data_IF_240326840394
#
_entry.id   IF_240326840394
#
_cell.length_a   1.000
_cell.length_b   1.000
_cell.length_c   1.000
_cell.angle_alpha   90.00
_cell.angle_beta   90.00
_cell.angle_gamma   90.00
#
_symmetry.space_group_name_H-M   'P 1'
#
loop_
_entity.id
_entity.type
_entity.pdbx_description
1 polymer ?
#
# COMPACT_ATOMS: atom_id res chain seq x y z
N UNK A 1 -41.56 -3.89 0.82
CA UNK A 1 -40.81 -4.60 0.03
C UNK A 1 -40.27 -4.21 -1.31
N UNK A 2 -38.55 -4.36 -1.28
CA UNK A 2 -38.01 -4.13 -2.67
C UNK A 2 -38.66 -5.39 -3.90
N UNK A 3 -38.87 -4.83 -5.08
CA UNK A 3 -39.34 -5.93 -6.73
C UNK A 3 -38.15 -6.58 -6.91
N UNK A 4 -37.34 -7.58 -6.53
CA UNK A 4 -36.26 -7.90 -6.85
C UNK A 4 -36.13 -8.20 -8.73
N UNK A 5 -37.41 -8.45 -9.24
CA UNK A 5 -37.48 -8.58 -10.93
C UNK A 5 -37.28 -7.31 -11.42
N UNK A 6 -37.71 -5.96 -10.98
CA UNK A 6 -37.99 -4.97 -11.80
C UNK A 6 -36.38 -3.76 -11.62
N UNK A 7 -35.98 -4.45 -10.44
CA UNK A 7 -34.69 -3.91 -10.54
C UNK A 7 -33.70 -3.65 -11.98
N UNK A 8 -32.88 -2.52 -11.90
CA UNK A 8 -31.98 -2.36 -12.93
C UNK A 8 -30.54 -3.62 -13.20
N UNK A 9 -30.52 -3.92 -14.15
CA UNK A 9 -29.40 -4.74 -13.84
C UNK A 9 -28.11 -4.90 -13.09
N UNK A 10 -27.42 -3.61 -13.26
CA UNK A 10 -26.23 -3.24 -12.78
C UNK A 10 -26.54 -2.50 -11.04
N UNK A 11 -27.69 -2.74 -10.12
CA UNK A 11 -28.29 -1.92 -9.47
C UNK A 11 -26.98 -2.79 -8.58
N UNK A 12 -26.26 -2.08 -7.68
CA UNK A 12 -26.66 -0.42 -6.88
C UNK A 12 -25.62 0.28 -7.99
N UNK A 13 -25.00 -0.34 -8.60
CA UNK A 13 -23.91 0.98 -9.55
C UNK A 13 -24.12 1.46 -10.45
N UNK A 14 -25.38 1.28 -11.15
CA UNK A 14 -25.93 1.50 -12.42
C UNK A 14 -25.98 2.92 -12.32
N UNK A 15 -26.30 3.57 -11.35
CA UNK A 15 -26.33 5.49 -11.50
C UNK A 15 -24.99 6.04 -11.99
N UNK A 16 -24.06 5.41 -11.93
CA UNK A 16 -22.78 5.85 -11.93
C UNK A 16 -22.20 5.09 -13.79
N UNK A 17 -21.60 6.28 -14.36
CA UNK A 17 -21.08 5.82 -15.54
C UNK A 17 -19.77 4.50 -15.24
N UNK A 18 -20.14 3.79 -16.28
CA UNK A 18 -18.72 2.72 -16.24
C UNK A 18 -17.36 2.70 -15.81
N UNK A 19 -16.88 4.26 -16.87
CA UNK A 19 -15.64 4.71 -15.93
C UNK A 19 -15.48 5.16 -14.58
N UNK A 20 -16.28 5.71 -13.93
CA UNK A 20 -16.14 5.68 -12.35
C UNK A 20 -15.51 4.87 -11.87
N UNK A 21 -16.50 3.37 -12.04
CA UNK A 21 -16.01 2.24 -11.41
C UNK A 21 -15.12 1.67 -12.20
N UNK A 22 -14.60 1.61 -13.30
CA UNK A 22 -13.03 1.39 -13.57
C UNK A 22 -11.84 1.68 -13.10
N UNK A 23 -11.85 3.39 -12.95
CA UNK A 23 -11.13 3.79 -12.31
C UNK A 23 -10.72 3.62 -11.04
N UNK A 24 -12.05 3.48 -10.26
CA UNK A 24 -12.28 3.27 -8.46
C UNK A 24 -11.38 1.72 -8.45
N UNK A 25 -11.55 0.68 -9.22
CA UNK A 25 -11.32 -0.50 -9.12
C UNK A 25 -9.49 -0.15 -9.55
N UNK A 26 -9.34 0.38 -10.54
CA UNK A 26 -8.44 0.30 -10.48
C UNK A 26 -7.17 1.15 -9.69
N UNK A 27 -7.53 2.36 -9.02
CA UNK A 27 -7.38 2.90 -8.08
C UNK A 27 -7.13 1.92 -6.28
N UNK A 28 -8.37 0.90 -6.41
CA UNK A 28 -8.02 0.20 -5.50
C UNK A 28 -7.09 -0.71 -5.28
N UNK A 29 -6.70 -1.39 -6.72
CA UNK A 29 -6.10 -2.30 -7.06
C UNK A 29 -4.42 -2.04 -6.83
N UNK A 30 -4.08 -0.72 -7.22
CA UNK A 30 -2.98 0.01 -7.09
C UNK A 30 -2.69 0.66 -5.55
N UNK A 31 -3.35 0.46 -4.66
CA UNK A 31 -3.28 0.50 -3.33
C UNK A 31 -3.16 -1.10 -2.60
N UNK A 32 -3.07 -2.43 -3.59
CA UNK A 32 -2.94 -3.71 -2.97
C UNK A 32 -1.57 -3.65 -3.42
N UNK A 33 -1.10 -3.23 -4.73
CA UNK A 33 0.19 -3.52 -5.28
C UNK A 33 1.29 -2.43 -4.52
N UNK A 34 0.57 -1.40 -4.11
CA UNK A 34 1.67 -0.57 -3.42
C UNK A 34 1.82 -1.46 -1.65
N UNK A 35 0.59 -2.01 -1.19
CA UNK A 35 0.69 -2.90 0.29
C UNK A 35 2.14 -4.19 0.03
N UNK A 36 1.84 -4.56 -1.27
CA UNK A 36 2.79 -5.66 -1.39
C UNK A 36 3.92 -5.69 -1.52
N UNK A 37 4.33 -4.14 -2.26
CA UNK A 37 5.69 -3.84 -2.44
C UNK A 37 6.17 -2.69 -1.17
N UNK A 38 5.43 -2.44 -0.62
CA UNK A 38 5.65 -1.86 0.97
C UNK A 38 6.37 -2.62 2.12
N UNK A 39 5.45 -4.51 1.77
CA UNK A 39 5.69 -5.46 2.56
C UNK A 39 7.29 -6.06 2.54
N UNK A 40 7.47 -5.98 0.87
CA UNK A 40 8.60 -6.42 -0.06
C UNK A 40 10.07 -5.44 0.38
N UNK A 41 9.96 -3.98 0.43
CA UNK A 41 10.65 -3.31 1.21
C UNK A 41 11.02 -3.02 2.31
N UNK A 42 9.96 -3.38 3.20
CA UNK A 42 10.76 -3.94 4.79
C UNK A 42 11.57 -4.68 5.03
N UNK A 43 10.84 -6.29 4.32
CA UNK A 43 11.69 -7.42 4.16
C UNK A 43 13.06 -7.10 3.79
N UNK A 44 13.36 -5.99 2.56
CA UNK A 44 14.67 -6.05 2.09
C UNK A 44 15.40 -5.03 3.47
N UNK A 45 14.92 -3.95 4.16
CA UNK A 45 15.47 -3.42 4.95
C UNK A 45 16.21 -4.29 6.36
N UNK A 46 14.97 -5.27 6.46
CA UNK A 46 15.28 -6.10 7.32
C UNK A 46 16.27 -6.82 7.55
N UNK A 47 16.31 -7.93 6.12
CA UNK A 47 17.37 -8.70 6.05
C UNK A 47 18.84 -7.97 5.75
N UNK A 48 19.11 -6.61 4.87
CA UNK A 48 20.35 -6.13 4.79
C UNK A 48 20.54 -5.55 6.26
N UNK A 49 19.70 -4.53 7.31
CA UNK A 49 20.35 -4.05 8.09
C UNK A 49 21.05 -5.57 8.74
N UNK A 50 20.65 -6.36 8.70
CA UNK A 50 20.86 -7.82 9.72
C UNK A 50 22.08 -8.73 8.84
N UNK A 51 22.46 -8.47 7.67
CA UNK A 51 23.13 -8.99 6.88
C UNK A 51 24.53 -8.52 7.32
N UNK A 52 24.85 -6.94 7.49
CA UNK A 52 25.76 -5.97 7.84
C UNK A 52 26.30 -6.00 9.28
N UNK A 53 25.88 -7.43 9.83
CA UNK A 53 26.10 -7.32 11.65
C UNK A 53 27.20 -8.50 11.42
N UNK A 54 28.45 -7.77 11.52
CA UNK A 54 29.61 -8.64 12.04
C UNK A 54 29.25 -9.77 12.88
N UNK A 55 28.65 -11.48 12.11
CA UNK A 55 28.96 -12.54 12.78
C UNK A 55 30.71 -13.04 13.73
N UNK A 56 30.98 -12.55 14.52
CA UNK A 56 31.67 -12.72 15.62
C UNK A 56 32.22 -13.68 16.52
N UNK A 57 30.60 -14.67 17.06
CA UNK A 57 30.85 -15.94 17.73
C UNK A 57 29.88 -16.27 17.28
N UNK A 58 29.81 -17.76 17.90
CA UNK A 58 28.89 -18.93 17.34
C UNK A 58 27.23 -18.76 17.90
N UNK A 59 27.19 -18.09 18.81
CA UNK A 59 26.31 -17.18 19.37
C UNK A 59 25.21 -16.20 18.60
N UNK A 60 26.13 -15.06 17.89
CA UNK A 60 25.71 -14.36 16.82
C UNK A 60 25.31 -15.11 15.73
N UNK A 61 26.25 -16.19 15.16
CA UNK A 61 25.62 -17.20 13.88
C UNK A 61 24.68 -17.74 14.36
N UNK A 62 24.41 -18.53 15.89
CA UNK A 62 22.72 -19.25 15.93
C UNK A 62 22.05 -18.00 16.27
N UNK A 63 22.04 -16.78 16.20
CA UNK A 63 21.10 -15.59 16.79
C UNK A 63 20.44 -15.54 15.10
N UNK A 64 21.55 -15.53 14.13
CA UNK A 64 21.36 -15.05 13.17
C UNK A 64 20.01 -16.18 12.03
N UNK A 65 21.00 -17.46 12.50
CA UNK A 65 19.88 -18.43 11.56
C UNK A 65 18.60 -18.20 12.43
N UNK A 66 18.16 -18.27 13.65
CA UNK A 66 17.36 -18.56 14.31
C UNK A 66 16.48 -17.15 13.81
N UNK A 67 16.64 -16.29 13.42
CA UNK A 67 16.32 -14.76 12.94
C UNK A 67 16.22 -14.99 11.35
N UNK A 68 16.96 -15.75 10.82
CA UNK A 68 16.61 -16.46 9.23
C UNK A 68 15.24 -17.24 9.23
N UNK A 69 15.34 -18.55 10.74
CA UNK A 69 14.57 -19.24 9.83
C UNK A 69 12.92 -18.45 10.39
N UNK A 70 12.97 -17.33 11.15
CA UNK A 70 11.31 -17.00 11.24
C UNK A 70 11.20 -15.51 10.22
N UNK A 71 11.63 -15.88 9.31
CA UNK A 71 11.94 -14.63 8.40
C UNK A 71 10.63 -14.45 7.64
N UNK A 72 10.36 -16.02 6.98
CA UNK A 72 8.93 -15.76 6.46
C UNK A 72 7.78 -15.80 7.32
N UNK A 73 7.52 -16.03 8.58
CA UNK A 73 6.48 -15.61 9.23
C UNK A 73 6.36 -14.31 9.79
N UNK A 74 7.42 -13.53 9.90
CA UNK A 74 7.74 -11.81 9.74
C UNK A 74 7.07 -11.27 8.55
N UNK A 75 7.58 -12.20 7.35
CA UNK A 75 6.20 -11.56 6.00
C UNK A 75 5.56 -11.47 5.96
N UNK A 76 4.81 -12.81 6.48
CA UNK A 76 3.44 -13.05 6.37
C UNK A 76 2.68 -11.72 8.14
N UNK A 77 3.28 -11.90 8.88
CA UNK A 77 2.75 -11.08 9.29
C UNK A 77 2.56 -9.65 9.36
N UNK A 78 3.88 -9.08 8.43
CA UNK A 78 3.78 -7.72 7.96
C UNK A 78 2.37 -7.43 6.90
N UNK A 79 2.28 -8.61 6.40
CA UNK A 79 1.13 -8.76 4.75
C UNK A 79 -0.17 -8.60 5.59
N UNK A 80 -0.06 -9.27 7.35
CA UNK A 80 -1.58 -9.12 7.86
C UNK A 80 -1.42 -7.84 8.82
N UNK A 81 -0.61 -6.84 8.76
CA UNK A 81 -0.72 -5.16 9.34
C UNK A 81 -1.55 -4.22 8.28
N UNK A 82 -2.69 -3.66 9.27
CA UNK A 82 -3.15 -2.58 8.40
C UNK A 82 -2.19 -1.64 7.69
N UNK A 83 -2.74 -1.22 6.22
CA UNK A 83 -2.36 0.02 5.53
C UNK A 83 -1.30 1.12 5.75
N UNK A 84 -1.78 1.50 6.88
CA UNK A 84 -1.13 2.73 7.74
C UNK A 84 0.28 2.11 8.69
N UNK A 85 -0.30 1.33 9.13
CA UNK A 85 1.00 0.49 10.21
C UNK A 85 2.03 -0.04 9.08
N UNK A 86 1.63 -0.19 8.32
CA UNK A 86 2.95 -0.42 6.76
C UNK A 86 3.79 0.62 6.85
N UNK A 87 2.86 1.32 6.18
CA UNK A 87 3.54 3.15 6.16
C UNK A 87 4.35 3.19 7.15
N UNK A 88 3.68 3.55 8.51
CA UNK A 88 4.56 4.16 9.42
C UNK A 88 6.05 3.22 9.63
N UNK A 89 5.79 1.68 9.46
CA UNK A 89 6.84 0.80 9.84
C UNK A 89 7.81 1.15 8.84
N UNK A 90 7.62 1.25 7.11
CA UNK A 90 8.32 1.64 5.80
C UNK A 90 9.01 3.14 6.44
N UNK A 91 8.42 3.80 6.46
CA UNK A 91 8.88 4.98 7.00
C UNK A 91 9.76 5.55 8.36
N UNK A 92 9.77 4.75 8.87
CA UNK A 92 10.82 4.33 9.91
C UNK A 92 11.72 3.66 9.94
N UNK A 93 11.66 2.53 9.24
CA UNK A 93 13.08 2.47 8.45
C UNK A 93 13.97 3.00 7.78
N UNK A 94 12.92 3.64 6.47
CA UNK A 94 13.91 4.89 5.73
C UNK A 94 14.70 5.69 6.39
N UNK A 95 13.75 6.49 7.60
CA UNK A 95 14.72 7.64 7.88
C UNK A 95 15.53 7.05 8.80
N UNK A 96 15.86 5.67 9.10
CA UNK A 96 16.66 5.41 10.04
C UNK A 96 17.98 4.69 9.65
N UNK A 97 17.64 4.33 8.26
CA UNK A 97 19.18 4.17 7.39
C UNK A 97 20.09 4.92 6.71
N UNK A 98 21.58 4.42 7.01
CA UNK A 98 22.22 5.66 6.97
C UNK A 98 22.71 5.28 5.49
N UNK A 99 22.00 4.45 4.62
CA UNK A 99 22.24 4.37 3.01
C UNK A 99 21.26 5.26 2.41
N UNK A 100 19.95 5.35 3.03
CA UNK A 100 18.82 6.22 2.30
C UNK A 100 19.69 8.08 2.34
N UNK A 101 18.79 8.70 1.11
CA UNK A 101 19.89 9.60 0.97
C UNK A 101 18.36 10.34 1.77
N UNK A 102 18.29 11.62 2.18
CA UNK A 102 17.62 12.27 2.58
C UNK A 102 17.71 13.48 2.22
N UNK A 103 17.38 13.54 0.57
CA UNK A 103 16.95 14.70 0.05
C UNK A 103 15.62 14.74 -0.02
N UNK A 104 14.92 15.95 -0.81
CA UNK A 104 13.76 16.18 -0.88
C UNK A 104 12.93 15.53 -1.39
N UNK A 105 13.41 15.07 -2.04
CA UNK A 105 12.42 13.57 -2.94
C UNK A 105 12.57 12.80 -2.84
N UNK A 106 12.99 11.82 -1.55
CA UNK A 106 12.89 10.72 -0.84
C UNK A 106 11.41 11.30 0.00
N UNK A 107 12.31 12.53 1.04
CA UNK A 107 11.46 13.28 2.08
C UNK A 107 9.84 13.31 1.43
N UNK A 108 9.29 13.88 0.24
CA UNK A 108 8.28 14.11 -0.50
C UNK A 108 7.78 13.29 -0.46
N UNK A 109 8.10 11.89 -1.03
CA UNK A 109 7.90 10.52 -1.06
C UNK A 109 7.27 9.50 -0.41
N UNK A 110 7.95 9.88 1.01
CA UNK A 110 7.45 9.47 2.74
C UNK A 110 6.32 9.81 2.64
N UNK A 111 6.26 11.21 3.05
CA UNK A 111 5.45 11.98 3.25
C UNK A 111 3.96 11.83 2.53
N UNK A 112 4.29 11.37 1.24
CA UNK A 112 2.86 10.68 0.11
C UNK A 112 2.35 9.65 0.69
N UNK A 113 3.54 8.55 1.01
CA UNK A 113 3.06 7.41 1.53
C UNK A 113 2.10 7.82 3.06
N UNK A 114 2.17 9.15 3.70
CA UNK A 114 1.62 8.93 5.22
C UNK A 114 0.10 9.48 4.60
N UNK A 115 0.41 10.56 3.45
CA UNK A 115 -0.80 11.16 3.34
C UNK A 115 -1.83 9.90 2.25
N UNK A 116 -1.63 9.09 1.59
CA UNK A 116 -2.14 8.19 0.68
C UNK A 116 -3.10 7.25 1.61
N UNK A 117 -2.64 7.22 2.87
CA UNK A 117 -2.86 6.01 3.73
C UNK A 117 -5.13 6.83 3.50
N UNK A 118 -4.96 7.62 4.23
CA UNK A 118 -6.46 8.70 4.05
C UNK A 118 -7.32 8.26 2.99
N UNK A 119 -6.80 8.44 1.56
CA UNK A 119 -7.04 8.21 0.65
C UNK A 119 -7.47 6.48 0.00
N UNK A 120 -6.84 5.97 0.65
CA UNK A 120 -6.58 4.07 0.57
C UNK A 120 -7.99 4.03 1.58
N UNK A 121 -7.75 4.31 3.19
CA UNK A 121 -8.99 3.77 3.69
C UNK A 121 -10.28 4.47 3.15
N UNK A 122 -11.02 5.43 2.88
CA UNK A 122 -11.68 5.63 2.17
C UNK A 122 -12.28 5.42 1.26
N UNK A 123 -10.97 5.19 0.06
CA UNK A 123 -11.40 4.77 -1.15
C UNK A 123 -11.93 3.43 -1.85
N UNK A 124 -11.40 2.57 -0.06
CA UNK A 124 -11.73 1.35 0.05
C UNK A 124 -12.76 0.79 0.26
N UNK A 125 -13.26 1.46 1.60
CA UNK A 125 -14.60 1.64 2.33
C UNK A 125 -15.46 2.49 2.21
N UNK A 126 -15.67 3.33 1.38
CA UNK A 126 -16.70 4.40 1.21
C UNK A 126 -18.06 3.81 0.66
N UNK A 127 -19.26 4.22 0.98
CA UNK A 127 -20.30 4.52 0.49
C UNK A 127 -20.57 5.43 -0.44
N UNK A 128 -21.13 4.75 -2.17
CA UNK A 128 -20.76 5.77 -2.55
C UNK A 128 -22.24 6.20 -2.95
N UNK A 129 -22.51 7.55 -3.02
CA UNK A 129 -24.27 8.00 -2.85
C UNK A 129 -24.73 8.57 -5.03
N UNK A 130 -25.23 9.24 -4.91
CA UNK A 130 -25.64 9.28 -6.53
C UNK A 130 -24.90 10.38 -6.53
N UNK A 131 -24.64 10.27 -8.50
CA UNK A 131 -23.42 11.09 -8.99
C UNK A 131 -24.53 12.56 -8.74
N UNK A 132 -23.88 13.44 -8.78
CA UNK A 132 -24.32 15.09 -9.20
C UNK A 132 -24.11 15.07 -10.75
N UNK A 133 -24.63 16.35 -11.26
CA UNK A 133 -25.06 16.89 -12.57
C UNK A 133 -23.52 16.60 -13.40
N UNK A 134 -22.25 16.44 -12.94
CA UNK A 134 -20.92 16.08 -13.72
C UNK A 134 -20.28 14.92 -13.18
N UNK A 135 -21.31 13.76 -12.94
CA UNK A 135 -21.08 12.68 -12.79
C UNK A 135 -20.21 12.58 -11.12
N UNK A 136 -20.24 13.72 -10.80
CA UNK A 136 -19.39 13.04 -9.42
C UNK A 136 -20.19 12.59 -8.10
N UNK A 137 -19.72 11.86 -7.42
CA UNK A 137 -20.10 11.33 -5.81
C UNK A 137 -19.97 11.68 -4.39
N UNK A 138 -20.40 12.16 -3.63
CA UNK A 138 -19.80 12.18 -2.18
C UNK A 138 -19.19 10.41 -1.58
N UNK A 139 -17.94 10.85 -1.52
CA UNK A 139 -17.39 9.85 -0.38
C UNK A 139 -17.92 9.44 0.88
N UNK A 140 -18.65 8.62 1.13
CA UNK A 140 -19.08 8.08 2.42
C UNK A 140 -18.10 7.21 3.06
N UNK A 141 -17.24 7.93 4.42
CA UNK A 141 -16.62 7.16 5.16
C UNK A 141 -16.76 7.78 6.53
N UNK A 142 -16.62 6.33 7.48
CA UNK A 142 -16.72 6.64 9.03
C UNK A 142 -15.79 6.08 9.79
N UNK A 143 -14.44 6.84 10.13
CA UNK A 143 -13.34 6.35 10.84
C UNK A 143 -13.58 6.43 12.38
N UNK A 144 -12.67 5.45 12.77
CA UNK A 144 -13.12 5.35 13.98
C UNK A 144 -12.43 6.67 14.99
N UNK A 145 -12.28 7.32 14.60
CA UNK A 145 -12.54 8.73 14.95
C UNK A 145 -13.79 9.66 14.70
N UNK A 146 -14.34 10.02 15.81
CA UNK A 146 -15.36 10.26 16.07
C UNK A 146 -16.41 11.81 15.26
N UNK A 147 -14.79 12.24 14.73
CA UNK A 147 -15.07 13.49 14.32
C UNK A 147 -14.97 13.47 12.48
N UNK A 148 -16.52 12.84 11.83
CA UNK A 148 -16.59 13.43 10.73
C UNK A 148 -15.51 12.37 9.55
N UNK A 149 -15.72 11.38 8.91
CA UNK A 149 -14.77 11.20 8.12
C UNK A 149 -15.39 11.00 6.41
N UNK A 150 -16.50 12.38 6.80
CA UNK A 150 -16.59 11.86 5.04
C UNK A 150 -16.20 13.68 4.22
N UNK A 151 -15.69 13.15 2.62
CA UNK A 151 -15.60 14.03 1.93
C UNK A 151 -16.57 14.78 1.76
N UNK A 152 -16.40 16.03 1.85
CA UNK A 152 -17.53 17.54 1.46
C UNK A 152 -17.31 17.63 -0.36
N UNK A 153 -16.12 17.43 -0.31
CA UNK A 153 -16.04 17.37 -1.87
C UNK A 153 -16.40 16.17 -3.00
N UNK A 154 -17.43 16.34 -3.56
CA UNK A 154 -17.62 15.26 -4.78
C UNK A 154 -16.84 14.77 -5.61
N UNK A 155 -16.09 13.37 -5.33
CA UNK A 155 -15.23 12.39 -6.10
C UNK A 155 -15.38 12.63 -7.74
N UNK A 156 -15.11 12.59 -8.71
CA UNK A 156 -14.89 12.36 -9.93
C UNK A 156 -14.26 11.30 -10.81
N UNK A 157 -13.88 10.92 -11.83
CA UNK A 157 -12.75 10.28 -12.85
C UNK A 157 -11.71 10.45 -12.91
N UNK A 158 -11.55 11.95 -12.74
CA UNK A 158 -10.03 12.75 -12.77
C UNK A 158 -9.21 12.26 -11.71
N UNK A 159 -9.97 12.83 -10.20
CA UNK A 159 -9.23 12.53 -8.73
C UNK A 159 -9.22 11.17 -8.83
N UNK A 160 -9.82 10.12 -8.97
CA UNK A 160 -9.42 8.50 -8.83
C UNK A 160 -8.19 8.37 -9.72
N UNK A 161 -7.89 9.11 -11.07
CA UNK A 161 -6.91 8.67 -11.70
C UNK A 161 -5.51 9.44 -11.13
N UNK A 162 -6.37 10.61 -10.82
CA UNK A 162 -4.70 11.42 -10.12
C UNK A 162 -4.64 10.43 -8.62
N UNK A 163 -5.03 10.16 -7.81
CA UNK A 163 -4.78 9.31 -6.79
C UNK A 163 -4.25 7.95 -7.18
N UNK A 164 -4.89 7.36 -8.06
CA UNK A 164 -3.83 6.10 -9.19
C UNK A 164 -2.91 6.28 -9.56
N UNK A 165 -2.49 7.89 -10.36
CA UNK A 165 -1.11 7.85 -10.48
C UNK A 165 0.16 8.11 -9.53
N UNK A 166 -0.72 8.82 -8.41
CA UNK A 166 0.56 9.16 -7.27
C UNK A 166 0.55 7.77 -6.73
N UNK A 167 -0.35 6.78 -6.35
CA UNK A 167 0.33 5.81 -6.12
C UNK A 167 1.01 5.24 -6.83
N UNK A 168 1.35 4.93 -8.31
CA UNK A 168 2.16 4.40 -8.72
C UNK A 168 3.28 4.88 -8.65
N UNK A 169 3.33 6.24 -8.75
CA UNK A 169 4.93 7.04 -8.42
C UNK A 169 5.45 6.54 -6.95
N UNK A 170 4.66 6.29 -5.55
CA UNK A 170 4.98 5.49 -4.82
C UNK A 170 5.54 4.59 -4.75
N UNK A 171 4.57 3.41 -5.66
CA UNK A 171 5.39 2.20 -5.81
C UNK A 171 6.77 2.53 -6.36
N UNK A 172 7.12 3.06 -7.30
CA UNK A 172 7.99 3.57 -7.95
C UNK A 172 9.33 3.77 -7.05
N UNK A 173 9.52 4.58 -6.14
CA UNK A 173 9.54 5.11 -4.87
C UNK A 173 10.32 4.05 -3.71
N UNK A 174 9.54 3.22 -3.69
CA UNK A 174 9.94 2.36 -2.60
C UNK A 174 10.18 1.26 -3.36
N UNK A 175 10.14 0.76 -4.84
CA UNK A 175 11.14 -0.20 -5.00
C UNK A 175 12.72 0.39 -5.96
N UNK A 176 12.93 2.03 -6.14
CA UNK A 176 14.02 2.36 -5.59
C UNK A 176 14.67 2.39 -4.61
N UNK A 177 14.14 2.76 -3.45
CA UNK A 177 14.94 2.24 -1.98
C UNK A 177 15.24 1.21 -1.79
N UNK A 178 14.42 0.19 -2.27
CA UNK A 178 14.33 -1.44 -2.22
C UNK A 178 16.10 -1.51 -3.23
N UNK A 179 16.01 -1.14 -4.47
CA UNK A 179 17.57 -1.03 -5.19
C UNK A 179 18.31 -0.46 -4.88
N UNK A 180 18.41 0.57 -3.91
CA UNK A 180 19.20 1.59 -3.24
C UNK A 180 19.81 0.46 -2.37
N UNK A 181 19.01 -0.12 -1.56
CA UNK A 181 19.83 -1.07 -0.46
C UNK A 181 20.27 -2.92 -0.82
N UNK A 182 19.52 -2.96 -1.63
CA UNK A 182 19.70 -4.24 -2.50
C UNK A 182 20.20 -3.96 -3.93
N UNK A 183 21.57 -3.72 -4.70
CA UNK A 183 21.14 -3.81 -6.05
C UNK A 183 21.62 -4.64 -6.56
N UNK A 184 21.92 -6.01 -5.97
CA UNK A 184 22.07 -7.00 -6.49
C UNK A 184 20.79 -7.75 -6.58
N UNK A 185 19.75 -7.51 -6.43
CA UNK A 185 18.61 -8.65 -6.32
C UNK A 185 18.35 -9.55 -5.14
N UNK A 186 19.32 -10.04 -3.99
CA UNK A 186 19.24 -10.96 -3.15
C UNK A 186 18.31 -11.15 -2.41
N UNK A 187 17.53 -9.96 -2.04
CA UNK A 187 16.16 -10.22 -0.99
C UNK A 187 14.64 -10.45 -1.73
N UNK A 188 15.09 -10.91 -3.05
CA UNK A 188 14.00 -10.69 -3.78
C UNK A 188 12.73 -12.26 -2.72
N UNK A 189 11.76 -11.90 -1.81
CA UNK A 189 10.88 -12.68 -1.38
C UNK A 189 10.70 -13.96 -2.32
N UNK A 190 10.20 -14.25 -3.23
CA UNK A 190 9.44 -15.16 -3.71
C UNK A 190 9.84 -15.70 -4.85
N UNK A 191 11.41 -15.63 -5.21
CA UNK A 191 12.34 -17.02 -6.47
C UNK A 191 12.59 -18.19 -5.29
N UNK A 192 11.32 -18.56 -5.18
CA UNK A 192 11.00 -20.24 -4.80
C UNK A 192 10.91 -20.61 -6.02
N UNK A 193 12.42 -21.01 -7.25
CA UNK A 193 12.40 -22.24 -8.61
C UNK A 193 11.52 -23.18 -8.15
N UNK A 194 10.71 -23.29 -7.18
CA UNK A 194 9.91 -24.57 -6.89
C UNK A 194 8.63 -24.66 -7.02
N UNK A 195 7.79 -23.56 -7.72
CA UNK A 195 6.74 -23.79 -8.44
C UNK A 195 6.16 -24.75 -9.51
N UNK A 196 6.17 -26.35 -8.97
CA UNK A 196 6.28 -27.76 -9.63
C UNK A 196 4.79 -27.02 -10.03
N UNK A 197 4.52 -26.92 -11.57
CA UNK A 197 3.29 -26.74 -12.18
C UNK A 197 2.44 -28.57 -11.92
#
# INVERSE_FOLDING_TARGET
>A
MIDKEKIHKGYPTHKHQADFWEHLGRTVATFGYLEDTLVKGIYVFEVMTKRDKKVNNEKALKDFEDWNNKLNSRLLNNMSLPFGELVKKYHNLANNNSLINKDDVIKEGLDGLDEIVKYRNLLCHAAWGLPNKEGKSLAIYVNNDEEKSYLETPIGTEFLQQIQKHTAELICLVMEISTILDPEGRCQPWERTDRKS
#
